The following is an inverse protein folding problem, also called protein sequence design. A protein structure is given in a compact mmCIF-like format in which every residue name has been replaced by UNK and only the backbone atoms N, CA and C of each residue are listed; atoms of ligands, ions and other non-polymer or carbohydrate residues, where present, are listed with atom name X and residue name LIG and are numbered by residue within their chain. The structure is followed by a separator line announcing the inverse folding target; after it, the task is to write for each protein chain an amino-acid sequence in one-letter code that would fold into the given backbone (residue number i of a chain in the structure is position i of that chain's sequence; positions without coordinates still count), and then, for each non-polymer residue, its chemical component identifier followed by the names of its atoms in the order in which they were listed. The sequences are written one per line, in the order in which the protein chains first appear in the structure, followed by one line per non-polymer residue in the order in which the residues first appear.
data_IF_724356660285
#
_entry.id   IF_724356660285
#
_cell.length_a   1.000
_cell.length_b   1.000
_cell.length_c   1.000
_cell.angle_alpha   90.00
_cell.angle_beta   90.00
_cell.angle_gamma   90.00
#
_symmetry.space_group_name_H-M   'P 1'
#
loop_
_entity.id
_entity.type
_entity.pdbx_description
1 polymer ?
#
# COMPACT_ATOMS: atom_id res chain seq x y z
N UNK A 1 -30.82 -62.76 6.02
CA UNK A 1 -29.72 -63.12 5.16
C UNK A 1 -29.86 -62.71 4.09
N UNK A 2 -28.95 -61.60 3.19
CA UNK A 2 -29.42 -61.42 1.75
C UNK A 2 -30.92 -60.58 0.97
N UNK A 3 -31.31 -59.74 1.13
CA UNK A 3 -30.29 -58.86 -0.16
C UNK A 3 -31.67 -58.98 -1.77
N UNK A 4 -31.61 -58.31 -2.49
CA UNK A 4 -32.18 -57.01 -2.36
C UNK A 4 -33.23 -56.72 -3.96
N UNK A 5 -33.89 -55.67 -4.29
CA UNK A 5 -34.05 -54.47 -4.82
C UNK A 5 -35.32 -55.29 -6.13
N UNK A 6 -36.05 -54.48 -6.43
CA UNK A 6 -37.16 -54.40 -7.52
C UNK A 6 -36.68 -53.61 -8.99
N UNK A 7 -37.03 -54.58 -9.63
CA UNK A 7 -37.30 -53.92 -11.24
C UNK A 7 -39.32 -53.80 -11.98
N UNK A 8 -39.26 -52.99 -12.13
CA UNK A 8 -40.28 -52.69 -13.86
C UNK A 8 -40.60 -51.49 -14.43
N UNK A 9 -40.20 -50.95 -15.04
CA UNK A 9 -40.72 -51.06 -16.80
C UNK A 9 -42.50 -50.79 -16.79
N UNK A 10 -41.99 -50.06 -17.85
CA UNK A 10 -43.13 -49.36 -18.45
C UNK A 10 -44.32 -49.81 -19.30
N UNK A 11 -45.43 -49.32 -19.81
CA UNK A 11 -45.95 -49.38 -21.31
C UNK A 11 -47.29 -48.74 -20.95
N UNK A 12 -46.99 -47.59 -22.55
CA UNK A 12 -47.18 -46.65 -23.35
C UNK A 12 -48.77 -46.86 -23.95
N UNK A 13 -49.12 -45.60 -24.28
CA UNK A 13 -50.34 -45.77 -25.05
C UNK A 13 -51.02 -44.31 -25.94
N UNK A 14 -51.38 -43.81 -26.67
CA UNK A 14 -51.23 -42.56 -27.96
C UNK A 14 -52.19 -41.82 -27.64
N UNK A 15 -52.08 -40.94 -28.01
CA UNK A 15 -53.27 -39.89 -28.64
C UNK A 15 -52.83 -38.48 -29.05
N UNK A 16 -52.53 -38.32 -30.18
CA UNK A 16 -51.99 -37.43 -31.25
C UNK A 16 -53.62 -36.65 -31.38
N UNK A 17 -53.06 -34.92 -31.16
CA UNK A 17 -53.87 -34.38 -32.08
C UNK A 17 -52.96 -32.70 -32.97
N UNK A 18 -53.42 -32.97 -34.05
CA UNK A 18 -52.49 -31.95 -35.14
C UNK A 18 -53.07 -30.91 -34.99
N UNK A 19 -52.42 -29.28 -35.01
CA UNK A 19 -53.24 -28.37 -35.10
C UNK A 19 -52.02 -27.70 -35.62
N UNK A 20 -52.21 -26.66 -36.56
CA UNK A 20 -51.25 -26.50 -38.30
C UNK A 20 -50.76 -25.29 -37.71
N UNK A 21 -49.30 -25.41 -38.71
CA UNK A 21 -48.18 -24.58 -39.01
C UNK A 21 -48.29 -23.08 -39.30
N UNK A 22 -48.33 -22.19 -38.43
CA UNK A 22 -48.52 -20.50 -39.29
C UNK A 22 -47.03 -19.82 -38.89
N UNK A 23 -46.56 -20.04 -40.28
CA UNK A 23 -45.20 -18.86 -40.43
C UNK A 23 -44.89 -17.90 -38.94
N UNK A 24 -43.79 -18.39 -39.48
CA UNK A 24 -41.95 -17.32 -38.69
C UNK A 24 -42.16 -15.74 -38.76
N UNK A 25 -41.81 -14.55 -37.45
CA UNK A 25 -41.29 -13.89 -37.90
C UNK A 25 -40.15 -13.95 -37.02
N UNK A 26 -39.02 -13.91 -37.83
CA UNK A 26 -37.30 -13.37 -36.83
C UNK A 26 -37.24 -13.03 -35.80
N UNK A 27 -36.66 -13.50 -34.84
CA UNK A 27 -35.73 -12.86 -33.61
C UNK A 27 -34.54 -14.36 -33.16
N UNK A 28 -33.43 -14.41 -34.06
CA UNK A 28 -32.94 -14.74 -33.53
C UNK A 28 -31.25 -13.98 -33.45
N UNK A 29 -30.84 -13.60 -32.50
CA UNK A 29 -29.88 -12.08 -32.58
C UNK A 29 -29.44 -12.29 -30.73
N UNK A 30 -28.35 -12.94 -30.55
CA UNK A 30 -27.11 -12.74 -29.67
C UNK A 30 -28.02 -12.41 -28.42
N UNK A 31 -27.92 -13.71 -27.41
CA UNK A 31 -28.05 -13.62 -25.87
C UNK A 31 -26.08 -14.00 -25.55
N UNK A 32 -25.54 -12.79 -25.94
CA UNK A 32 -24.16 -12.75 -24.88
C UNK A 32 -23.50 -11.12 -24.32
N UNK A 33 -24.30 -11.23 -23.80
CA UNK A 33 -23.59 -9.93 -22.72
C UNK A 33 -24.58 -9.29 -21.29
N UNK A 34 -23.93 -9.61 -20.13
CA UNK A 34 -24.34 -9.54 -18.60
C UNK A 34 -25.81 -9.90 -17.89
N UNK A 35 -25.29 -11.35 -17.56
CA UNK A 35 -25.84 -11.72 -16.52
C UNK A 35 -25.11 -11.04 -15.09
N UNK A 36 -25.86 -10.74 -14.17
CA UNK A 36 -24.64 -9.57 -12.88
C UNK A 36 -24.68 -8.09 -13.15
N UNK A 37 -25.64 -7.38 -12.74
CA UNK A 37 -25.59 -6.39 -11.89
C UNK A 37 -27.36 -6.44 -11.56
N UNK A 38 -27.49 -6.93 -10.53
CA UNK A 38 -28.80 -6.93 -10.09
C UNK A 38 -29.20 -6.56 -8.69
N UNK A 39 -28.58 -5.08 -8.46
CA UNK A 39 -29.15 -4.32 -7.08
C UNK A 39 -28.78 -3.07 -7.09
N UNK A 40 -29.74 -2.37 -7.03
CA UNK A 40 -29.76 -1.04 -7.31
C UNK A 40 -28.65 0.69 -7.18
N UNK A 41 -29.33 1.66 -8.02
CA UNK A 41 -28.68 2.92 -8.00
C UNK A 41 -28.40 3.22 -9.58
N UNK A 42 -29.25 3.57 -10.63
CA UNK A 42 -29.16 4.68 -11.19
C UNK A 42 -29.12 5.90 -10.65
N UNK A 43 -27.51 6.15 -10.88
CA UNK A 43 -27.56 7.69 -11.41
C UNK A 43 -25.73 7.98 -11.55
N UNK A 44 -25.73 7.62 -12.68
CA UNK A 44 -24.55 6.96 -13.46
C UNK A 44 -23.20 8.72 -13.60
N UNK A 45 -24.15 9.92 -13.42
CA UNK A 45 -23.25 11.29 -14.05
C UNK A 45 -22.96 11.89 -12.65
N UNK A 46 -24.02 11.76 -11.71
CA UNK A 46 -23.58 12.30 -9.92
C UNK A 46 -22.74 11.72 -9.48
N UNK A 47 -22.85 10.69 -9.40
CA UNK A 47 -21.70 9.57 -8.68
C UNK A 47 -20.53 9.52 -8.73
N UNK A 48 -19.89 10.38 -9.61
CA UNK A 48 -18.82 10.66 -9.97
C UNK A 48 -18.08 12.16 -9.33
N UNK A 49 -19.13 12.90 -9.22
CA UNK A 49 -18.50 14.31 -8.36
C UNK A 49 -18.75 14.16 -6.66
N UNK A 50 -19.93 12.91 -6.35
CA UNK A 50 -19.84 12.72 -5.00
C UNK A 50 -19.25 11.91 -4.25
N UNK A 51 -18.49 10.75 -5.46
CA UNK A 51 -17.33 9.83 -5.24
C UNK A 51 -15.58 10.91 -4.60
N UNK A 52 -15.79 12.10 -5.71
CA UNK A 52 -14.51 12.65 -4.99
C UNK A 52 -14.71 13.15 -3.42
N UNK A 53 -15.44 13.82 -3.34
CA UNK A 53 -15.54 14.25 -1.95
C UNK A 53 -15.16 13.70 -1.01
N UNK A 54 -16.33 12.12 -0.98
CA UNK A 54 -16.31 11.31 0.48
C UNK A 54 -15.03 10.60 0.30
N UNK A 55 -14.17 10.54 -0.97
CA UNK A 55 -12.76 9.52 -0.74
C UNK A 55 -11.62 9.86 0.13
N UNK A 56 -11.63 10.98 0.90
CA UNK A 56 -10.77 10.94 2.08
C UNK A 56 -11.33 10.72 3.42
N UNK A 57 -12.32 10.20 3.69
CA UNK A 57 -12.76 10.31 4.98
C UNK A 57 -11.49 9.22 5.88
N UNK A 58 -11.10 9.61 7.02
CA UNK A 58 -10.33 8.87 7.46
C UNK A 58 -10.72 7.57 8.66
N UNK A 59 -11.53 6.80 7.76
CA UNK A 59 -12.70 5.84 8.56
C UNK A 59 -11.23 4.89 9.34
N UNK A 60 -10.81 4.24 9.03
CA UNK A 60 -10.06 3.00 9.66
C UNK A 60 -8.83 3.59 9.96
N UNK A 61 -8.31 4.44 9.68
CA UNK A 61 -7.44 4.90 10.34
C UNK A 61 -7.28 5.51 11.65
N UNK A 62 -8.50 6.72 11.79
CA UNK A 62 -9.28 7.18 12.96
C UNK A 62 -9.40 6.11 13.80
N UNK A 63 -9.97 5.04 13.62
CA UNK A 63 -10.04 3.79 14.38
C UNK A 63 -9.08 3.44 15.12
N UNK A 64 -8.30 2.81 13.91
CA UNK A 64 -6.64 2.35 14.26
C UNK A 64 -5.64 3.54 15.92
N UNK A 65 -5.76 4.89 15.21
CA UNK A 65 -4.88 5.66 16.33
C UNK A 65 -5.51 5.37 17.69
N UNK A 66 -7.08 5.26 17.66
CA UNK A 66 -7.74 5.24 19.12
C UNK A 66 -7.54 4.03 19.46
N UNK A 67 -7.19 3.05 19.12
CA UNK A 67 -7.18 1.63 19.67
C UNK A 67 -5.80 1.77 20.37
N UNK A 68 -4.99 2.30 19.04
CA UNK A 68 -3.44 2.19 19.30
C UNK A 68 -3.18 3.12 20.17
N UNK A 69 -3.89 4.30 20.51
CA UNK A 69 -3.15 5.21 21.89
C UNK A 69 -4.29 4.80 23.05
N UNK A 70 -5.36 3.68 23.46
CA UNK A 70 -6.38 2.98 24.48
C UNK A 70 -5.11 1.92 24.99
N UNK A 71 -4.36 1.40 24.15
CA UNK A 71 -3.21 0.39 24.18
C UNK A 71 -2.38 0.91 25.06
N UNK A 72 -1.80 2.29 24.39
CA UNK A 72 -0.66 2.87 24.61
C UNK A 72 -0.55 2.84 25.90
N UNK A 73 -2.37 3.56 26.50
CA UNK A 73 -2.15 4.20 28.12
C UNK A 73 -2.16 2.89 29.13
N UNK A 74 -3.09 1.46 28.26
CA UNK A 74 -3.28 0.08 29.46
C UNK A 74 -1.88 0.15 29.76
N UNK A 75 -0.62 0.03 28.72
CA UNK A 75 0.66 -0.44 28.83
C UNK A 75 1.82 0.49 29.96
N UNK A 76 1.11 1.49 29.72
CA UNK A 76 1.71 2.76 30.34
C UNK A 76 1.37 2.54 31.92
N UNK A 77 0.57 2.03 32.54
CA UNK A 77 0.21 1.47 33.81
C UNK A 77 0.36 -0.09 34.43
N UNK A 78 0.85 -0.64 33.45
CA UNK A 78 1.10 -2.11 33.68
C UNK A 78 2.66 -2.23 34.59
N UNK A 79 3.14 -2.97 35.17
CA UNK A 79 4.31 -3.47 35.83
C UNK A 79 5.08 -3.54 34.68
N UNK A 80 6.88 -3.00 34.42
CA UNK A 80 7.79 -3.07 33.35
C UNK A 80 7.35 -5.01 33.51
N UNK A 81 7.67 -5.20 32.43
CA UNK A 81 8.13 -6.70 32.25
C UNK A 81 9.67 -6.92 32.79
N UNK A 82 9.62 -7.60 33.56
CA UNK A 82 11.36 -7.90 33.78
C UNK A 82 12.18 -8.01 32.43
N UNK A 83 12.87 -7.41 32.00
CA UNK A 83 13.67 -7.76 30.68
C UNK A 83 14.33 -8.72 30.56
N UNK A 84 13.53 -9.83 30.04
CA UNK A 84 14.38 -11.08 30.20
C UNK A 84 15.29 -11.19 28.83
N UNK A 85 16.76 -11.40 29.26
CA UNK A 85 17.78 -11.76 28.16
C UNK A 85 17.37 -12.99 27.37
N UNK A 86 16.77 -12.32 25.91
CA UNK A 86 16.48 -12.75 24.89
C UNK A 86 17.71 -14.07 24.42
N UNK A 87 17.08 -15.65 24.71
CA UNK A 87 18.36 -16.47 23.94
C UNK A 87 18.17 -16.16 22.65
N UNK A 88 17.37 -15.75 21.75
CA UNK A 88 17.82 -15.81 19.93
C UNK A 88 17.51 -14.39 19.70
N UNK A 89 18.21 -13.63 18.34
CA UNK A 89 18.07 -12.72 17.67
C UNK A 89 16.72 -13.11 17.69
N UNK A 90 15.46 -11.39 17.59
CA UNK A 90 14.20 -11.05 17.11
C UNK A 90 14.42 -11.81 15.54
N UNK A 91 13.05 -11.78 14.97
CA UNK A 91 13.27 -11.72 13.46
C UNK A 91 12.61 -10.26 12.91
N UNK A 92 12.46 -9.30 13.32
CA UNK A 92 12.51 -8.59 12.42
C UNK A 92 12.73 -7.22 13.84
N UNK A 93 13.79 -6.20 13.63
CA UNK A 93 13.80 -4.84 14.24
C UNK A 93 13.41 -4.10 13.64
N UNK A 94 12.65 -3.02 14.01
CA UNK A 94 11.40 -2.15 13.95
C UNK A 94 11.91 -0.46 14.59
N UNK A 95 12.41 -0.17 13.58
CA UNK A 95 13.58 1.76 14.00
C UNK A 95 12.20 2.50 13.88
N UNK A 96 12.34 3.05 14.15
CA UNK A 96 11.60 4.43 14.78
C UNK A 96 12.41 6.31 15.05
N UNK A 97 13.21 6.71 13.66
CA UNK A 97 12.89 8.27 14.41
C UNK A 97 11.89 8.70 14.51
N UNK A 98 11.78 9.42 16.01
CA UNK A 98 11.09 10.69 15.82
C UNK A 98 11.59 12.03 16.46
N UNK A 99 10.23 13.18 16.05
CA UNK A 99 11.07 14.13 16.14
C UNK A 99 9.82 15.21 16.79
N UNK A 100 9.95 16.15 17.49
CA UNK A 100 8.72 16.73 18.42
C UNK A 100 8.16 17.82 17.47
N UNK A 101 6.51 17.43 17.44
CA UNK A 101 6.02 18.30 16.79
C UNK A 101 4.82 18.99 17.14
N UNK A 102 4.59 20.59 17.84
CA UNK A 102 4.40 20.76 18.60
C UNK A 102 2.59 21.04 18.74
N UNK A 103 2.50 20.09 20.27
CA UNK A 103 1.06 19.67 20.20
C UNK A 103 0.54 18.54 19.64
N UNK A 104 1.38 17.81 18.55
CA UNK A 104 1.13 16.52 18.41
C UNK A 104 1.93 15.20 19.12
N UNK A 105 1.71 13.99 19.42
CA UNK A 105 2.44 12.57 19.63
C UNK A 105 2.13 11.71 18.68
N UNK A 106 2.54 11.68 17.30
CA UNK A 106 1.93 10.68 16.35
C UNK A 106 3.04 8.87 17.47
N UNK A 107 4.52 9.37 17.79
CA UNK A 107 5.18 8.19 18.38
C UNK A 107 4.05 7.30 19.49
N UNK A 108 3.17 7.55 20.27
CA UNK A 108 2.36 6.65 20.88
C UNK A 108 1.39 6.30 20.00
N UNK A 109 0.62 6.59 19.04
CA UNK A 109 -0.10 5.69 18.28
C UNK A 109 0.42 4.74 17.36
N UNK A 110 1.63 5.20 16.74
CA UNK A 110 2.56 4.24 16.00
C UNK A 110 3.31 3.06 16.93
N UNK A 111 3.82 3.64 17.61
CA UNK A 111 3.83 2.15 18.46
C UNK A 111 2.62 1.57 19.19
N UNK A 112 1.87 1.84 19.54
CA UNK A 112 0.37 1.50 20.25
C UNK A 112 -0.05 0.35 18.80
N UNK A 113 0.03 0.91 17.76
CA UNK A 113 -0.54 0.35 16.67
C UNK A 113 0.18 -0.73 16.13
N UNK A 114 1.53 -0.63 16.11
CA UNK A 114 2.64 -1.56 16.02
C UNK A 114 2.62 -3.41 17.28
N UNK A 115 2.04 -2.74 18.20
CA UNK A 115 2.10 -3.86 19.31
C UNK A 115 0.42 -4.29 19.62
N UNK A 116 -0.77 -3.74 19.36
CA UNK A 116 -1.90 -4.10 19.63
C UNK A 116 -2.69 -4.89 19.06
N UNK A 117 -2.76 -6.35 19.58
CA UNK A 117 -3.12 -7.42 19.25
C UNK A 117 -2.22 -8.35 19.02
N UNK A 118 -0.54 -8.07 19.22
CA UNK A 118 0.46 -8.84 19.15
C UNK A 118 0.00 -10.17 20.02
N UNK A 119 0.20 -11.10 19.75
CA UNK A 119 0.44 -12.43 20.67
C UNK A 119 1.79 -12.33 21.56
N UNK A 120 1.95 -12.67 22.77
CA UNK A 120 3.69 -12.49 23.83
C UNK A 120 4.38 -13.35 22.75
N UNK A 121 3.98 -14.61 21.91
CA UNK A 121 4.98 -15.07 21.14
C UNK A 121 5.19 -14.37 20.13
N UNK A 122 4.57 -13.35 19.15
CA UNK A 122 5.10 -12.57 18.29
C UNK A 122 5.67 -11.55 18.72
N UNK A 123 5.08 -10.80 19.79
CA UNK A 123 5.99 -9.41 20.36
C UNK A 123 7.70 -10.03 20.49
N UNK A 124 7.54 -11.27 21.15
CA UNK A 124 8.68 -11.92 21.56
C UNK A 124 9.92 -11.66 20.60
N UNK A 125 9.07 -11.89 19.16
CA UNK A 125 10.17 -12.22 17.61
C UNK A 125 9.94 -10.83 17.45
N UNK A 126 9.70 -9.59 17.85
CA UNK A 126 10.00 -8.27 17.55
C UNK A 126 11.04 -7.54 18.41
N UNK A 127 11.61 -6.62 18.17
CA UNK A 127 12.20 -5.31 18.63
C UNK A 127 12.30 -4.56 18.47
N UNK A 128 12.01 -3.57 19.23
CA UNK A 128 11.58 -1.89 18.77
C UNK A 128 12.93 -1.16 19.73
N UNK A 129 13.17 -0.36 18.77
CA UNK A 129 14.24 0.93 18.52
C UNK A 129 13.52 1.84 18.26
N UNK A 130 13.53 2.90 19.38
CA UNK A 130 12.96 4.36 19.22
C UNK A 130 14.35 5.35 19.25
N UNK A 131 14.48 6.22 18.32
CA UNK A 131 15.25 7.37 18.71
C UNK A 131 14.59 8.59 18.94
N UNK A 132 14.32 8.99 20.20
CA UNK A 132 13.93 10.58 20.34
C UNK A 132 15.21 11.38 19.84
N UNK A 133 14.72 12.41 18.42
CA UNK A 133 16.17 12.80 17.48
C UNK A 133 16.04 13.97 17.50
N UNK A 134 16.39 14.16 19.01
CA UNK A 134 17.09 15.76 19.48
C UNK A 134 18.28 15.52 20.24
N UNK A 135 19.21 16.07 20.29
CA UNK A 135 20.58 16.17 21.27
C UNK A 135 19.97 16.29 22.26
N UNK A 136 19.29 16.97 22.65
CA UNK A 136 18.23 17.06 23.99
C UNK A 136 17.35 16.23 23.98
N UNK A 137 17.13 14.91 24.56
CA UNK A 137 15.75 14.32 24.25
C UNK A 137 14.73 15.03 25.17
N UNK A 138 15.11 15.54 25.85
CA UNK A 138 14.09 16.16 27.39
C UNK A 138 13.35 17.37 26.37
N UNK A 139 13.62 17.43 24.97
CA UNK A 139 12.78 18.51 24.34
C UNK A 139 11.70 18.03 23.64
N UNK A 140 11.70 16.36 23.70
CA UNK A 140 10.63 15.53 23.26
C UNK A 140 9.28 15.15 24.18
N UNK A 141 8.66 15.45 23.51
CA UNK A 141 7.51 14.91 24.65
C UNK A 141 7.25 13.68 24.86
N UNK A 142 7.40 12.86 24.62
CA UNK A 142 7.57 11.12 24.35
C UNK A 142 8.11 11.01 25.41
N UNK A 143 9.45 11.97 25.90
CA UNK A 143 10.41 11.83 26.99
C UNK A 143 10.16 11.36 28.48
N UNK A 144 10.66 10.09 28.84
CA UNK A 144 10.15 9.73 30.36
C UNK A 144 9.05 9.18 30.48
N UNK A 145 7.94 9.17 29.35
CA UNK A 145 6.73 8.59 28.87
C UNK A 145 6.62 7.16 29.73
N UNK A 146 5.81 6.63 30.28
CA UNK A 146 5.70 5.17 31.04
C UNK A 146 5.56 4.28 30.03
N UNK A 147 4.39 4.95 28.73
CA UNK A 147 3.84 4.11 27.81
C UNK A 147 5.46 4.17 26.60
N UNK A 148 6.19 4.98 26.73
CA UNK A 148 7.48 4.79 25.97
C UNK A 148 8.76 3.08 26.44
N UNK A 149 8.86 3.55 27.56
CA UNK A 149 10.07 2.59 28.50
C UNK A 149 9.35 0.74 28.16
N UNK A 150 7.85 1.05 28.27
CA UNK A 150 7.53 0.25 28.24
C UNK A 150 7.06 -1.12 27.06
N UNK A 151 6.68 0.30 25.90
CA UNK A 151 6.56 -0.44 24.28
C UNK A 151 7.83 -0.38 23.24
N UNK A 152 9.26 0.18 23.97
CA UNK A 152 10.26 0.81 23.17
C UNK A 152 11.16 -0.75 23.74
N UNK A 153 12.18 -1.41 23.26
CA UNK A 153 13.21 -2.82 23.33
C UNK A 153 14.29 -1.77 23.57
N UNK A 154 14.67 -0.65 22.72
CA UNK A 154 15.73 0.34 22.81
C UNK A 154 15.88 1.38 23.03
N UNK A 155 16.03 2.37 23.60
CA UNK A 155 16.11 3.32 23.41
C UNK A 155 17.17 4.45 23.14
N UNK A 156 17.95 4.15 21.90
CA UNK A 156 19.67 5.00 21.98
C UNK A 156 19.63 6.66 22.10
N UNK A 157 20.24 7.04 22.88
CA UNK A 157 20.74 8.39 22.58
C UNK A 157 21.82 9.32 21.57
N UNK A 158 22.00 9.95 21.13
CA UNK A 158 23.25 11.00 20.94
C UNK A 158 24.52 10.83 21.97
N UNK A 159 24.47 10.97 23.02
CA UNK A 159 25.38 10.99 23.99
C UNK A 159 26.03 9.40 24.60
N UNK A 160 25.32 8.35 23.78
CA UNK A 160 25.80 6.82 23.99
C UNK A 160 27.09 7.01 23.43
N UNK A 161 27.79 7.98 21.89
CA UNK A 161 28.98 8.21 21.78
C UNK A 161 29.27 9.71 21.32
N UNK A 162 30.36 9.77 22.06
CA UNK A 162 30.71 11.73 21.59
C UNK A 162 30.77 11.59 20.57
N UNK A 163 31.50 11.15 19.33
CA UNK A 163 31.24 11.39 18.40
C UNK A 163 30.32 11.41 17.47
N UNK A 164 28.95 10.88 17.71
CA UNK A 164 27.87 10.65 17.02
C UNK A 164 27.23 12.19 18.14
N UNK A 165 27.45 12.35 19.16
CA UNK A 165 26.66 13.36 19.53
C UNK A 165 27.38 14.82 18.83
N UNK A 166 28.45 14.95 19.19
CA UNK A 166 29.25 16.13 18.30
C UNK A 166 28.80 16.02 17.21
N UNK A 167 28.97 15.22 16.03
CA UNK A 167 27.84 15.81 15.01
C UNK A 167 26.53 16.30 14.72
N UNK A 168 26.12 15.58 15.89
CA UNK A 168 24.38 15.92 15.80
C UNK A 168 24.12 17.04 16.15
N UNK A 169 25.36 17.58 17.35
CA UNK A 169 25.33 19.00 17.60
C UNK A 169 25.42 19.73 16.21
N UNK A 170 26.95 19.48 15.87
CA UNK A 170 26.99 20.61 14.63
C UNK A 170 25.68 20.50 13.26
N UNK A 171 25.22 19.03 13.11
CA UNK A 171 23.77 19.39 12.27
C UNK A 171 22.73 19.94 12.62
N UNK A 172 22.19 19.96 13.50
CA UNK A 172 20.95 20.54 14.73
C UNK A 172 21.33 21.95 14.52
N UNK A 173 22.37 22.80 14.96
CA UNK A 173 23.02 23.95 14.83
C UNK A 173 22.84 24.52 13.80
N UNK A 174 23.25 23.92 12.34
CA UNK A 174 23.16 24.26 11.27
C UNK A 174 22.05 23.91 10.46
N UNK A 175 20.71 23.85 10.97
CA UNK A 175 18.91 23.41 10.88
C UNK A 175 19.26 22.86 9.37
N UNK A 176 20.45 22.02 8.98
CA UNK A 176 20.16 20.96 7.97
C UNK A 176 18.98 19.60 8.01
N UNK A 177 18.11 20.07 7.96
CA UNK A 177 17.15 18.93 8.14
C UNK A 177 17.20 17.83 7.40
N UNK A 178 16.99 17.66 6.27
CA UNK A 178 17.55 16.38 5.53
C UNK A 178 18.51 15.60 6.03
N UNK A 179 19.90 16.55 6.12
CA UNK A 179 20.77 16.11 6.66
C UNK A 179 20.97 15.45 7.81
N UNK A 180 20.16 15.77 8.87
CA UNK A 180 19.92 15.22 10.52
C UNK A 180 18.82 14.18 10.47
N UNK A 181 17.50 13.94 9.44
CA UNK A 181 17.15 13.14 8.98
C UNK A 181 17.20 12.12 8.69
N UNK A 182 18.72 12.64 7.75
CA UNK A 182 19.74 10.85 7.19
C UNK A 182 20.46 10.45 8.32
N UNK A 183 20.95 11.39 9.17
CA UNK A 183 21.84 10.86 10.39
C UNK A 183 20.64 9.82 11.04
N UNK A 184 19.83 10.29 11.62
CA UNK A 184 19.19 9.74 12.32
C UNK A 184 18.48 8.60 12.02
N UNK A 185 18.19 8.47 10.76
CA UNK A 185 17.77 7.16 10.12
C UNK A 185 19.17 6.05 10.08
N UNK A 186 19.93 6.33 10.14
CA UNK A 186 21.53 5.80 9.82
C UNK A 186 21.69 5.06 11.18
N UNK A 187 21.46 6.23 12.40
CA UNK A 187 21.65 5.34 13.46
C UNK A 187 20.75 4.38 14.42
N UNK A 188 19.24 4.68 13.84
CA UNK A 188 18.33 3.43 13.87
C UNK A 188 18.28 2.42 13.12
N UNK A 189 18.50 2.53 11.68
CA UNK A 189 19.74 1.41 10.91
C UNK A 189 20.51 1.12 11.59
N UNK A 190 21.46 1.23 12.22
CA UNK A 190 22.92 0.40 13.03
C UNK A 190 22.01 0.09 14.76
N UNK A 191 21.71 0.83 15.24
CA UNK A 191 21.01 0.12 16.45
C UNK A 191 20.09 -1.39 16.22
N UNK A 192 19.21 -1.19 15.05
CA UNK A 192 18.63 -2.07 14.66
C UNK A 192 19.62 -3.46 14.03
N UNK A 193 20.32 -3.08 12.90
CA UNK A 193 21.69 -3.95 12.82
C UNK A 193 21.98 -4.41 14.10
N UNK A 194 22.43 -3.98 15.11
CA UNK A 194 23.39 -4.77 16.71
C UNK A 194 22.23 -5.86 16.75
N UNK A 195 21.41 -5.66 16.98
CA UNK A 195 20.05 -6.62 17.73
C UNK A 195 20.56 -8.04 17.05
N UNK A 196 21.00 -8.51 15.57
CA UNK A 196 20.88 -9.59 14.96
C UNK A 196 19.88 -10.11 14.21
N UNK A 197 18.88 -8.85 14.17
CA UNK A 197 17.54 -9.13 13.31
C UNK A 197 17.91 -9.94 12.00
N UNK A 198 17.20 -10.51 10.98
CA UNK A 198 17.34 -11.04 9.69
C UNK A 198 16.45 -10.05 9.12
N UNK A 199 15.48 -8.87 9.35
CA UNK A 199 14.81 -7.73 8.55
C UNK A 199 14.80 -6.79 9.14
N UNK A 200 14.89 -5.64 8.93
CA UNK A 200 14.85 -4.68 9.47
C UNK A 200 13.72 -3.42 8.93
N UNK A 201 12.87 -3.24 9.65
CA UNK A 201 11.81 -2.40 9.52
C UNK A 201 11.86 -0.80 9.50
N UNK A 202 12.44 -0.41 8.85
CA UNK A 202 12.75 1.42 9.20
C UNK A 202 10.80 1.79 8.54
N UNK A 203 10.54 2.47 9.92
CA UNK A 203 9.33 3.75 9.69
C UNK A 203 9.31 4.85 10.25
N UNK A 204 8.47 5.90 9.72
CA UNK A 204 8.64 7.22 10.17
C UNK A 204 7.37 7.40 11.41
N UNK A 205 7.27 8.15 12.08
CA UNK A 205 6.85 8.16 13.84
C UNK A 205 5.42 8.81 13.53
N UNK A 206 4.80 8.87 12.44
CA UNK A 206 3.75 9.66 11.98
C UNK A 206 2.73 8.44 10.94
N UNK A 207 3.11 7.37 11.33
CA UNK A 207 2.32 6.07 10.98
C UNK A 207 1.40 5.38 11.31
N UNK A 208 0.43 4.46 10.92
CA UNK A 208 -0.38 3.33 11.83
C UNK A 208 -0.55 2.19 10.88
N UNK A 209 -0.95 1.28 12.20
CA UNK A 209 -0.63 0.01 11.22
C UNK A 209 -2.05 -1.02 11.44
N UNK A 210 -2.52 -1.39 10.12
CA UNK A 210 -3.42 -2.25 10.19
C UNK A 210 -3.66 -3.41 11.47
N UNK A 211 -4.84 -4.10 12.27
CA UNK A 211 -4.60 -4.94 13.01
C UNK A 211 -3.99 -6.57 12.16
N UNK A 212 -3.43 -7.34 12.35
CA UNK A 212 -2.98 -8.57 12.10
C UNK A 212 -1.71 -8.33 10.98
N UNK A 213 -1.30 -7.01 11.02
CA UNK A 213 -0.48 -6.34 9.83
C UNK A 213 0.82 -7.93 10.09
N UNK A 214 1.32 -7.93 11.28
CA UNK A 214 2.53 -8.95 11.01
C UNK A 214 2.69 -10.01 10.84
N UNK A 215 1.21 -10.67 10.73
CA UNK A 215 0.93 -11.82 9.82
C UNK A 215 1.47 -12.02 8.46
N UNK A 216 0.83 -11.08 7.62
CA UNK A 216 0.43 -10.37 6.58
C UNK A 216 1.54 -9.80 5.97
N UNK A 217 2.59 -9.44 6.59
CA UNK A 217 4.22 -9.08 6.12
C UNK A 217 4.89 -10.07 6.26
N UNK A 218 5.11 -10.98 7.29
CA UNK A 218 5.64 -12.15 6.94
C UNK A 218 5.32 -13.28 5.70
N UNK A 219 4.03 -13.46 5.54
CA UNK A 219 3.72 -13.57 4.22
C UNK A 219 4.18 -12.99 2.90
N UNK A 220 4.06 -11.96 3.05
CA UNK A 220 4.78 -10.73 1.97
C UNK A 220 6.20 -10.82 1.87
N UNK A 221 6.80 -11.48 3.12
CA UNK A 221 8.39 -11.50 2.59
C UNK A 221 8.70 -12.61 2.21
N UNK A 222 8.25 -13.66 2.68
CA UNK A 222 8.27 -15.38 1.84
C UNK A 222 7.76 -14.80 0.52
N UNK A 223 6.90 -14.52 -0.19
CA UNK A 223 6.60 -13.90 -1.13
C UNK A 223 7.05 -13.73 -2.32
N UNK A 224 7.62 -12.36 -1.70
CA UNK A 224 8.77 -11.71 -2.41
C UNK A 224 10.19 -12.36 -2.35
N UNK A 225 10.88 -12.88 -1.18
CA UNK A 225 11.80 -13.63 -1.72
C UNK A 225 11.64 -14.96 -2.70
N UNK A 226 10.45 -15.63 -3.02
CA UNK A 226 10.59 -16.79 -3.48
C UNK A 226 10.64 -16.07 -4.91
N UNK A 227 9.56 -14.99 -5.35
CA UNK A 227 9.43 -13.91 -6.64
C UNK A 227 11.04 -13.36 -7.33
N UNK A 228 11.70 -13.36 -6.05
CA UNK A 228 13.04 -12.74 -6.18
C UNK A 228 14.21 -13.80 -6.82
N UNK A 229 14.21 -15.14 -6.15
CA UNK A 229 14.67 -16.18 -7.13
C UNK A 229 13.71 -16.61 -8.10
N UNK A 230 12.86 -16.19 -8.37
CA UNK A 230 12.56 -16.68 -9.80
C UNK A 230 12.96 -16.10 -10.99
N UNK A 231 12.96 -14.55 -10.52
CA UNK A 231 13.78 -13.83 -11.39
C UNK A 231 15.10 -13.94 -11.65
N UNK A 232 15.82 -14.38 -10.90
CA UNK A 232 17.29 -15.12 -10.80
C UNK A 232 18.25 -14.10 -9.69
N UNK A 233 17.35 -13.32 -9.19
CA UNK A 233 18.26 -12.74 -8.22
C UNK A 233 18.28 -13.30 -6.86
N UNK A 234 19.25 -13.17 -6.03
CA UNK A 234 19.37 -13.79 -4.77
C UNK A 234 18.88 -12.91 -3.48
N UNK A 235 19.09 -11.76 -3.96
CA UNK A 235 18.06 -10.86 -2.67
C UNK A 235 17.60 -9.36 -3.53
N UNK A 236 17.13 -8.17 -2.35
CA UNK A 236 15.95 -6.97 -2.87
C UNK A 236 16.58 -6.43 -1.72
N UNK A 237 16.15 -5.27 -2.42
CA UNK A 237 16.60 -3.90 -1.84
C UNK A 237 15.87 -4.15 -0.20
N UNK A 238 14.12 -3.58 -0.85
CA UNK A 238 13.34 -4.02 0.24
C UNK A 238 11.80 -4.01 -0.02
N UNK A 239 11.24 -4.36 0.95
CA UNK A 239 9.47 -4.12 0.65
C UNK A 239 9.28 -3.16 1.19
N UNK A 240 8.07 -2.67 0.51
CA UNK A 240 7.46 -1.60 0.39
C UNK A 240 6.03 -1.91 1.52
N UNK A 241 5.79 -0.96 2.87
CA UNK A 241 4.60 -1.70 3.23
C UNK A 241 3.56 -0.02 3.09
N UNK A 242 4.04 0.97 2.51
CA UNK A 242 2.83 2.07 2.08
C UNK A 242 3.57 2.66 0.49
N UNK A 243 2.82 3.37 0.05
CA UNK A 243 2.92 3.80 -1.33
C UNK A 243 1.60 5.17 -1.64
N UNK A 244 1.81 6.57 -1.90
CA UNK A 244 0.82 7.11 -2.05
C UNK A 244 0.04 6.72 -3.38
N UNK A 245 -1.26 6.55 -3.50
CA UNK A 245 -1.91 5.68 -4.52
C UNK A 245 -1.93 7.66 -5.83
N UNK A 246 -1.70 8.27 -5.40
CA UNK A 246 -1.87 9.56 -6.05
C UNK A 246 -0.65 9.46 -7.06
N UNK A 247 0.59 8.93 -7.20
CA UNK A 247 1.42 8.52 -7.79
C UNK A 247 1.48 7.36 -8.89
N UNK A 248 0.55 6.64 -8.79
CA UNK A 248 -0.17 5.31 -9.10
C UNK A 248 -1.00 5.64 -10.47
N UNK A 249 -1.54 7.00 -10.52
CA UNK A 249 -2.70 7.63 -11.56
C UNK A 249 -1.82 7.33 -12.87
N UNK A 250 -2.58 8.53 -14.10
CA UNK A 250 -2.04 8.77 -14.89
C UNK A 250 -0.97 9.87 -15.12
N UNK A 251 0.37 9.28 -15.33
CA UNK A 251 1.47 9.99 -15.40
C UNK A 251 2.07 10.26 -16.62
N UNK A 252 2.31 11.86 -16.47
CA UNK A 252 2.82 12.73 -17.68
C UNK A 252 3.49 12.21 -18.55
N UNK A 253 4.50 11.70 -18.55
CA UNK A 253 5.90 11.53 -18.89
C UNK A 253 5.38 10.05 -19.90
N UNK A 254 4.47 9.50 -19.41
CA UNK A 254 3.60 8.49 -20.22
C UNK A 254 2.60 8.72 -21.34
N UNK A 255 2.24 10.14 -21.45
CA UNK A 255 1.48 10.56 -22.50
C UNK A 255 1.38 10.15 -24.12
N UNK A 256 2.90 9.31 -24.39
CA UNK A 256 2.38 9.20 -25.79
C UNK A 256 2.15 7.87 -26.11
N UNK A 257 2.45 7.01 -24.77
CA UNK A 257 1.67 5.56 -24.75
C UNK A 257 0.14 5.61 -24.54
N UNK A 258 -0.53 6.92 -23.74
CA UNK A 258 -2.13 6.90 -23.46
C UNK A 258 -2.00 7.24 -25.29
N UNK A 259 -1.92 8.27 -25.59
CA UNK A 259 -2.64 8.65 -26.76
C UNK A 259 -2.32 7.62 -27.85
N UNK A 260 -1.27 7.09 -28.38
CA UNK A 260 -1.41 5.81 -29.22
C UNK A 260 -2.33 4.67 -28.84
N UNK A 261 -2.65 4.42 -27.42
CA UNK A 261 -3.35 3.86 -26.81
C UNK A 261 -5.00 4.09 -27.13
N UNK A 262 -4.99 5.41 -26.79
CA UNK A 262 -6.20 5.72 -27.42
C UNK A 262 -6.69 5.73 -28.83
N UNK A 263 -5.88 5.88 -29.49
CA UNK A 263 -5.94 6.04 -30.91
C UNK A 263 -6.05 5.17 -31.55
N UNK A 264 -5.29 3.63 -31.13
CA UNK A 264 -5.97 1.86 -31.15
C UNK A 264 -7.48 1.86 -31.19
N UNK A 265 -7.98 2.10 -30.07
CA UNK A 265 -9.05 2.00 -29.63
C UNK A 265 -9.99 2.44 -30.34
N UNK A 266 -10.12 3.94 -30.77
CA UNK A 266 -10.53 4.37 -32.10
C UNK A 266 -10.64 4.42 -33.07
N UNK A 267 -9.38 3.55 -33.81
CA UNK A 267 -9.15 2.71 -35.11
C UNK A 267 -9.74 1.75 -35.05
N UNK A 268 -9.98 1.06 -33.67
CA UNK A 268 -10.27 0.05 -33.52
C UNK A 268 -11.65 -0.32 -33.52
N UNK A 269 -12.58 0.59 -32.82
CA UNK A 269 -14.10 0.83 -33.09
C UNK A 269 -14.45 1.04 -34.41
N UNK A 270 -13.51 1.80 -35.02
CA UNK A 270 -14.23 2.36 -36.44
C UNK A 270 -13.91 1.45 -37.53
N UNK A 271 -12.77 0.11 -37.34
CA UNK A 271 -12.58 -0.69 -38.02
C UNK A 271 -13.57 -1.94 -38.07
N UNK A 272 -14.25 -2.33 -36.60
CA UNK A 272 -15.48 -3.16 -36.44
C UNK A 272 -16.30 -2.75 -36.92
N UNK A 273 -16.92 -0.83 -36.88
CA UNK A 273 -17.98 -0.46 -37.17
C UNK A 273 -18.38 -0.89 -38.70
N UNK A 274 -17.24 -0.63 -39.43
CA UNK A 274 -16.85 -0.77 -41.03
C UNK A 274 -17.02 -2.43 -41.46
N UNK A 275 -16.46 -3.13 -40.83
CA UNK A 275 -16.65 -4.53 -40.81
C UNK A 275 -17.46 -5.60 -40.69
N UNK A 276 -18.82 -4.93 -39.35
CA UNK A 276 -19.94 -5.04 -39.44
C UNK A 276 -20.58 -4.92 -40.85
N UNK A 277 -20.51 -3.46 -41.27
CA UNK A 277 -21.07 -2.94 -42.06
C UNK A 277 -21.02 -3.42 -43.53
N UNK A 278 -19.95 -4.34 -43.87
CA UNK A 278 -19.43 -4.95 -44.95
C UNK A 278 -20.19 -6.11 -44.93
N UNK A 279 -19.90 -6.61 -43.82
CA UNK A 279 -20.01 -8.45 -43.90
C UNK A 279 -21.24 -8.67 -43.15
N UNK A 280 -21.85 -8.16 -42.30
CA UNK A 280 -23.66 -8.38 -41.63
C UNK A 280 -24.53 -7.75 -42.36
N UNK A 281 -25.12 -7.99 -43.16
CA UNK A 281 -26.34 -7.25 -44.50
C UNK A 281 -27.25 -6.60 -43.05
N UNK A 282 -27.57 -7.17 -42.19
CA UNK A 282 -28.82 -6.52 -41.49
C UNK A 282 -28.20 -5.02 -40.81
N UNK A 283 -27.13 -5.43 -40.20
CA UNK A 283 -26.63 -3.68 -39.59
C UNK A 283 -26.73 -2.77 -40.46
N UNK A 284 -26.15 -2.67 -41.94
CA UNK A 284 -26.63 -1.77 -42.87
C UNK A 284 -27.84 -0.99 -42.76
N UNK A 285 -28.51 -1.42 -42.08
CA UNK A 285 -29.88 -0.15 -41.68
C UNK A 285 -29.69 0.99 -41.05
N UNK A 286 -28.89 0.11 -39.82
CA UNK A 286 -28.46 1.06 -38.25
C UNK A 286 -27.00 1.82 -38.84
N UNK A 287 -26.23 1.13 -38.76
CA UNK A 287 -24.65 1.44 -39.51
C UNK A 287 -24.65 2.78 -40.47
N UNK A 288 -25.27 3.45 -40.55
CA UNK A 288 -25.38 5.10 -41.03
C UNK A 288 -24.14 5.49 -40.99
N UNK A 289 -23.64 6.62 -42.33
CA UNK A 289 -22.93 7.52 -42.32
C UNK A 289 -22.43 7.91 -40.80
N UNK A 290 -23.62 8.77 -40.57
CA UNK A 290 -23.61 9.60 -39.30
C UNK A 290 -23.49 9.29 -37.85
N UNK A 291 -24.04 7.72 -38.16
CA UNK A 291 -24.14 6.68 -36.89
C UNK A 291 -22.52 6.53 -36.73
N UNK A 292 -21.78 5.99 -37.48
CA UNK A 292 -20.44 5.68 -37.24
C UNK A 292 -19.92 7.09 -37.49
N UNK A 293 -19.73 7.49 -37.70
CA UNK A 293 -19.24 9.48 -37.45
C UNK A 293 -19.39 9.30 -35.81
N UNK A 294 -20.78 9.43 -35.36
CA UNK A 294 -21.11 9.91 -34.02
C UNK A 294 -19.91 9.13 -33.49
N UNK A 295 -20.64 7.75 -33.48
CA UNK A 295 -19.80 6.31 -32.50
C UNK A 295 -18.48 7.25 -32.43
N UNK A 296 -17.78 7.17 -33.10
CA UNK A 296 -16.13 7.07 -33.74
C UNK A 296 -15.58 8.49 -32.92
N UNK A 297 -16.00 9.15 -33.45
CA UNK A 297 -15.66 10.92 -33.30
C UNK A 297 -16.35 11.74 -32.03
N UNK A 298 -17.41 11.18 -31.65
CA UNK A 298 -18.34 11.57 -30.71
C UNK A 298 -18.25 10.90 -29.01
N UNK A 299 -18.82 9.94 -29.37
CA UNK A 299 -19.14 9.06 -28.27
C UNK A 299 -17.74 7.63 -27.67
N UNK A 300 -16.52 7.49 -28.28
CA UNK A 300 -15.68 6.80 -28.50
C UNK A 300 -14.64 7.74 -27.16
N UNK A 301 -14.51 9.22 -28.34
CA UNK A 301 -13.73 10.03 -27.12
C UNK A 301 -14.26 10.48 -26.00
N UNK A 302 -15.56 10.20 -26.09
CA UNK A 302 -16.29 10.87 -24.62
C UNK A 302 -15.83 9.63 -23.81
N UNK A 303 -16.22 8.54 -24.36
CA UNK A 303 -15.61 7.37 -23.00
C UNK A 303 -14.10 7.10 -22.99
N UNK A 304 -13.39 7.50 -23.52
CA UNK A 304 -11.37 7.28 -23.62
C UNK A 304 -11.76 8.74 -22.54
N UNK A 305 -12.33 9.90 -22.19
CA UNK A 305 -12.36 11.22 -21.48
C UNK A 305 -12.67 10.34 -20.16
N UNK A 306 -14.13 10.00 -20.36
CA UNK A 306 -14.63 8.70 -19.12
C UNK A 306 -13.56 8.05 -17.96
N UNK A 307 -12.47 7.26 -18.91
CA UNK A 307 -11.99 6.17 -18.42
C UNK A 307 -10.59 6.85 -17.74
N UNK A 308 -9.88 8.29 -18.63
CA UNK A 308 -8.87 9.08 -18.06
C UNK A 308 -9.33 9.92 -16.42
N UNK A 309 -10.99 10.28 -16.94
CA UNK A 309 -11.44 10.79 -15.75
C UNK A 309 -11.83 10.46 -14.17
N UNK A 310 -11.83 9.06 -14.76
CA UNK A 310 -12.31 8.06 -13.46
C UNK A 310 -10.46 7.78 -12.49
N UNK A 311 -9.42 7.78 -13.21
CA UNK A 311 -8.74 7.66 -13.02
C UNK A 311 -8.13 6.56 -12.71
N UNK A 312 -6.44 6.13 -12.94
CA UNK A 312 -6.07 4.57 -13.21
C UNK A 312 -6.22 4.02 -12.09
N UNK A 313 -6.25 4.43 -10.77
CA UNK A 313 -6.35 3.20 -9.26
C UNK A 313 -8.29 2.42 -9.42
N UNK A 314 -8.91 3.45 -10.37
CA UNK A 314 -10.25 2.84 -10.20
C UNK A 314 -10.42 2.07 -11.23
N UNK A 315 -9.96 2.01 -12.38
CA UNK A 315 -10.17 1.66 -13.56
C UNK A 315 -9.21 0.25 -13.91
N UNK A 316 -7.81 0.67 -12.93
CA UNK A 316 -6.54 -0.20 -13.25
C UNK A 316 -5.97 -0.37 -11.96
N UNK A 317 -7.27 -0.84 -10.55
CA UNK A 317 -6.52 -1.44 -9.44
C UNK A 317 -5.74 -2.33 -9.49
N UNK A 318 -4.28 -2.12 -8.47
CA UNK A 318 -3.26 -3.26 -8.42
C UNK A 318 -3.72 -3.83 -8.03
N UNK A 319 -3.41 -5.56 -8.23
CA UNK A 319 -3.92 -6.55 -7.86
C UNK A 319 -3.48 -6.67 -6.53
N UNK A 320 -3.89 -7.89 -6.01
CA UNK A 320 -3.48 -8.13 -4.30
C UNK A 320 -1.84 -8.73 -4.54
N UNK A 321 -1.59 -8.67 -3.13
CA UNK A 321 -0.03 -9.31 -3.20
C UNK A 321 1.02 -8.59 -3.35
N UNK A 322 2.21 -9.25 -3.53
CA UNK A 322 3.79 -8.56 -3.88
C UNK A 322 4.00 -8.59 -5.57
N UNK A 323 4.29 -7.13 -5.78
CA UNK A 323 4.47 -6.56 -6.75
C UNK A 323 5.55 -5.66 -7.22
N UNK A 324 6.56 -5.74 -8.19
CA UNK A 324 7.13 -5.05 -8.77
C UNK A 324 7.24 -3.72 -8.40
N UNK A 325 7.80 -2.61 -7.51
CA UNK A 325 7.27 -1.00 -7.71
C UNK A 325 8.81 -0.33 -8.09
N UNK A 326 9.48 -0.16 -9.34
CA UNK A 326 10.60 0.61 -9.41
C UNK A 326 10.66 2.00 -9.79
N UNK A 327 9.38 2.25 -9.88
CA UNK A 327 8.77 3.69 -10.41
C UNK A 327 7.69 4.21 -10.01
N UNK A 328 7.63 5.41 -9.68
CA UNK A 328 6.13 6.00 -9.36
C UNK A 328 5.85 5.63 -8.10
N UNK A 329 6.65 5.35 -7.15
CA UNK A 329 6.28 4.50 -5.79
C UNK A 329 6.96 6.09 -5.11
N UNK A 330 6.83 6.97 -4.54
CA UNK A 330 6.86 7.90 -3.21
C UNK A 330 6.53 7.15 -2.03
N UNK A 331 8.05 7.91 -1.12
CA UNK A 331 7.72 8.22 0.43
C UNK A 331 8.32 7.06 1.49
N UNK A 332 9.37 7.15 1.85
CA UNK A 332 9.96 5.95 2.74
C UNK A 332 9.06 5.71 4.16
N UNK A 333 7.91 6.05 3.96
CA UNK A 333 7.58 6.09 5.35
C UNK A 333 7.24 4.38 6.13
N UNK A 334 7.53 3.31 5.42
CA UNK A 334 7.47 2.01 5.63
C UNK A 334 8.30 1.21 4.97
N UNK A 335 9.39 0.61 5.07
CA UNK A 335 10.44 -0.02 4.57
C UNK A 335 10.91 -1.28 4.74
N UNK A 336 11.14 -2.31 4.42
CA UNK A 336 12.03 -3.71 5.10
C UNK A 336 12.58 -3.96 4.51
N UNK A 337 13.87 -3.74 4.83
CA UNK A 337 15.67 -4.53 4.50
C UNK A 337 15.75 -5.46 4.68
N UNK A 338 16.40 -6.18 3.91
CA UNK A 338 16.92 -7.41 4.39
C UNK A 338 18.56 -7.11 5.08
N UNK A 339 18.59 -7.83 5.89
CA UNK A 339 20.21 -7.45 7.11
C UNK A 339 21.17 -7.01 6.23
N UNK A 340 21.50 -8.29 5.33
CA UNK A 340 22.78 -8.59 4.32
C UNK A 340 22.80 -7.10 3.67
N UNK A 341 21.71 -6.46 2.79
CA UNK A 341 21.31 -5.40 2.19
C UNK A 341 21.63 -4.21 3.26
N UNK A 342 21.49 -4.05 4.72
CA UNK A 342 21.33 -3.35 5.43
C UNK A 342 22.88 -3.00 5.55
N UNK A 343 23.83 -4.15 6.00
CA UNK A 343 25.21 -3.91 6.30
C UNK A 343 26.17 -4.03 5.32
N UNK A 344 25.70 -4.88 3.97
CA UNK A 344 26.99 -4.54 3.22
C UNK A 344 27.12 -3.30 2.00
N UNK A 345 25.63 -2.53 2.06
CA UNK A 345 25.04 -2.11 0.76
C UNK A 345 24.90 -0.59 1.40
N UNK A 346 23.60 -0.74 2.58
CA UNK A 346 22.95 0.69 2.93
C UNK A 346 23.59 1.30 4.29
N UNK A 347 24.67 0.77 5.00
CA UNK A 347 25.07 1.50 6.17
C UNK A 347 26.03 2.22 5.38
N UNK A 348 27.16 1.24 4.94
CA UNK A 348 28.12 2.32 4.07
C UNK A 348 27.63 3.28 3.39
N UNK A 349 27.37 3.64 2.55
CA UNK A 349 26.26 4.29 1.98
C UNK A 349 25.85 5.52 2.66
N UNK A 350 25.53 5.45 3.68
CA UNK A 350 24.80 6.15 4.49
C UNK A 350 26.17 7.25 5.05
N UNK A 351 27.40 6.64 5.71
CA UNK A 351 28.62 7.25 6.06
C UNK A 351 28.85 7.99 5.34
N UNK A 352 29.55 6.85 3.82
CA UNK A 352 29.87 7.56 3.43
C UNK A 352 29.79 9.13 2.49
N UNK A 353 28.16 9.15 2.80
CA UNK A 353 27.56 10.45 2.35
C UNK A 353 26.51 10.69 3.09
N UNK A 354 27.09 10.98 4.52
CA UNK A 354 26.57 11.40 5.78
C UNK A 354 26.54 12.98 5.14
N UNK A 355 26.99 13.76 4.65
CA UNK A 355 26.71 15.44 4.60
C UNK A 355 25.81 15.75 3.11
N UNK A 356 25.18 14.43 2.35
CA UNK A 356 23.90 14.78 1.22
C UNK A 356 23.23 15.59 1.71
N UNK A 357 22.62 16.57 0.97
CA UNK A 357 21.30 17.19 1.38
C UNK A 357 20.16 16.52 0.51
N UNK A 358 20.28 15.35 -0.09
CA UNK A 358 19.38 14.65 -0.57
C UNK A 358 18.57 14.20 0.36
N UNK A 359 17.30 14.02 0.43
CA UNK A 359 16.50 13.16 1.48
C UNK A 359 16.40 12.21 1.15
N UNK A 360 16.00 11.05 2.52
CA UNK A 360 16.32 9.92 2.68
C UNK A 360 16.02 9.26 1.90
N UNK A 361 14.54 9.21 1.29
CA UNK A 361 13.99 8.63 0.70
C UNK A 361 14.37 8.42 -0.86
N UNK A 362 14.32 9.83 -1.60
CA UNK A 362 15.75 9.93 -2.75
C UNK A 362 16.47 9.35 -2.70
N UNK A 363 17.40 9.40 -1.67
CA UNK A 363 18.67 8.76 -1.63
C UNK A 363 18.82 7.30 -1.97
N UNK A 364 17.92 6.64 -1.45
CA UNK A 364 18.01 5.19 -1.15
C UNK A 364 17.40 5.18 -2.88
N UNK A 365 16.36 5.63 -3.38
CA UNK A 365 15.62 5.38 -4.15
C UNK A 365 16.75 5.61 -5.88
N UNK A 366 17.79 6.39 -5.67
CA UNK A 366 18.95 6.79 -6.62
C UNK A 366 19.89 5.81 -6.30
N UNK A 367 20.24 5.12 -4.85
CA UNK A 367 20.86 4.17 -4.88
C UNK A 367 20.13 2.70 -5.80
N UNK A 368 18.98 2.80 -5.55
CA UNK A 368 18.30 1.59 -5.94
C UNK A 368 18.22 1.02 -7.49
N UNK A 369 18.06 2.70 -8.11
CA UNK A 369 18.17 2.88 -9.81
C UNK A 369 19.56 2.60 -9.61
N UNK A 370 21.00 3.64 -9.31
CA UNK A 370 21.93 2.86 -9.85
C UNK A 370 22.72 1.57 -9.38
N UNK A 371 22.13 0.77 -8.66
CA UNK A 371 22.79 -0.71 -8.36
C UNK A 371 21.46 -2.03 -9.31
N UNK A 372 20.83 -1.11 -10.11
CA UNK A 372 19.86 -2.20 -10.42
C UNK A 372 18.92 -3.01 -9.31
N UNK A 373 19.03 -2.32 -8.10
CA UNK A 373 18.28 -3.19 -7.02
C UNK A 373 16.68 -3.52 -6.76
N UNK A 374 16.10 -4.59 -6.59
CA UNK A 374 15.02 -4.66 -6.85
C UNK A 374 14.12 -4.09 -5.51
N UNK A 375 13.09 -3.62 -6.43
CA UNK A 375 12.12 -3.21 -4.90
C UNK A 375 10.58 -3.66 -4.99
N UNK A 376 10.03 -4.34 -4.20
CA UNK A 376 9.11 -4.96 -3.79
C UNK A 376 7.61 -3.71 -3.21
N UNK A 377 6.88 -4.17 -3.43
CA UNK A 377 5.38 -3.60 -2.75
C UNK A 377 4.31 -4.32 -2.71
N UNK A 378 4.07 -4.45 -1.15
CA UNK A 378 3.09 -5.21 -1.28
C UNK A 378 1.20 -4.65 -0.87
N UNK A 379 0.24 -4.99 -1.60
CA UNK A 379 -1.16 -4.52 -1.83
C UNK A 379 -1.77 -5.38 -1.61
N UNK A 380 -3.38 -4.96 -0.38
CA UNK A 380 -3.21 -4.04 0.02
C UNK A 380 -2.13 -3.24 1.10
N UNK A 381 -1.80 -2.56 1.02
CA UNK A 381 -0.66 -1.20 2.06
C UNK A 381 -1.37 -2.07 3.73
N UNK A 382 -0.31 -2.12 4.45
CA UNK A 382 -0.41 -2.55 5.85
C UNK A 382 -0.43 -1.43 6.77
N UNK A 383 -0.01 -0.29 6.17
CA UNK A 383 0.21 0.93 7.38
C UNK A 383 -0.46 1.84 6.27
N UNK A 384 -0.63 3.31 7.19
CA UNK A 384 -1.29 4.75 6.61
C UNK A 384 -0.18 5.48 7.15
N UNK A 385 0.21 6.44 6.23
CA UNK A 385 0.56 7.83 6.88
C UNK A 385 -0.46 8.64 7.30
N UNK A 386 -0.60 9.20 8.81
CA UNK A 386 -1.14 9.79 9.39
C UNK A 386 -0.39 11.37 10.06
N UNK A 387 0.48 11.77 9.19
CA UNK A 387 1.73 12.60 9.64
C UNK A 387 0.91 14.18 8.77
N UNK A 388 -0.37 14.95 9.18
CA UNK A 388 -1.03 16.43 9.41
C UNK A 388 0.03 17.33 8.85
N UNK A 389 1.21 17.39 10.04
CA UNK A 389 2.15 18.16 9.74
C UNK A 389 3.67 17.97 9.30
N UNK A 390 4.25 18.93 8.66
CA UNK A 390 5.61 18.08 8.09
C UNK A 390 5.90 19.02 9.74
N UNK A 391 7.21 18.34 10.22
CA UNK A 391 8.38 18.62 11.30
C UNK A 391 8.91 20.32 10.77
N UNK A 392 9.06 20.40 9.47
CA UNK A 392 9.64 21.62 9.00
C UNK A 392 9.12 22.58 8.03
N UNK A 393 7.96 22.49 8.19
CA UNK A 393 7.04 23.55 6.93
C UNK A 393 7.34 23.43 5.63
N UNK A 394 7.43 22.13 5.14
CA UNK A 394 8.00 22.44 3.74
C UNK A 394 7.00 22.23 2.85
N UNK A 395 6.35 23.20 2.10
CA UNK A 395 5.89 23.26 0.96
C UNK A 395 6.33 22.34 -0.37
N UNK A 396 6.67 21.14 0.20
CA UNK A 396 6.97 20.61 -1.16
C UNK A 396 6.63 20.57 -2.54
N UNK A 397 7.26 21.23 -3.52
CA UNK A 397 6.82 21.85 -4.96
C UNK A 397 6.56 20.23 -5.17
N UNK A 398 5.11 20.37 -6.28
CA UNK A 398 4.21 19.98 -6.89
C UNK A 398 3.27 19.48 -6.09
N UNK A 399 2.57 20.25 -5.14
CA UNK A 399 1.69 20.21 -4.43
C UNK A 399 1.63 18.75 -3.29
N UNK A 400 2.15 18.22 -3.01
CA UNK A 400 2.51 16.94 -2.07
C UNK A 400 2.80 17.69 -0.73
N UNK A 401 1.45 17.83 0.16
CA UNK A 401 1.39 18.41 1.62
C UNK A 401 1.30 17.03 2.24
N UNK A 402 2.09 16.93 3.69
CA UNK A 402 1.56 16.01 4.20
C UNK A 402 -0.01 15.19 4.25
N UNK A 403 -0.81 16.18 4.54
CA UNK A 403 -1.94 15.78 4.86
C UNK A 403 -3.06 15.42 3.36
N UNK A 404 -1.88 14.92 1.92
CA UNK A 404 -2.35 14.60 1.40
C UNK A 404 -1.47 12.63 0.53
N UNK A 405 -0.75 12.40 1.80
CA UNK A 405 0.00 11.11 1.55
C UNK A 405 -1.38 10.25 2.12
N UNK A 406 -2.09 9.57 0.94
CA UNK A 406 -3.24 8.72 1.65
C UNK A 406 -2.99 7.83 0.41
N UNK A 407 -2.97 6.42 1.62
CA UNK A 407 -3.58 5.47 0.58
C UNK A 407 -5.24 5.37 0.80
N UNK A 408 -5.91 4.89 -0.27
CA UNK A 408 -7.55 4.75 -0.11
C UNK A 408 -7.88 3.68 0.37
N UNK A 409 -7.30 2.86 0.02
CA UNK A 409 -7.63 1.29 0.29
C UNK A 409 -7.32 0.61 1.60
N UNK A 410 -6.64 1.48 2.31
CA UNK A 410 -5.72 1.24 3.36
C UNK A 410 -7.45 1.85 4.90
N UNK A 411 -8.23 2.69 4.25
CA UNK A 411 -9.47 3.13 4.63
C UNK A 411 -10.31 1.92 4.20
N UNK A 412 -10.67 1.28 3.39
CA UNK A 412 -11.30 -0.02 2.90
C UNK A 412 -11.42 -0.87 3.98
N UNK A 413 -10.31 -1.16 4.97
CA UNK A 413 -10.05 -2.33 5.69
C UNK A 413 -11.66 -2.42 6.66
N UNK A 414 -12.02 -3.39 6.85
CA UNK A 414 -13.31 -3.66 7.65
C UNK A 414 -12.46 -4.21 9.08
N UNK A 415 -12.58 -3.99 9.97
CA UNK A 415 -12.53 -4.18 11.27
C UNK A 415 -12.78 -5.57 11.94
N UNK A 416 -14.27 -6.16 11.38
CA UNK A 416 -14.83 -6.98 12.25
C UNK A 416 -14.21 -8.37 11.30
N UNK A 417 -13.62 -8.24 10.04
CA UNK A 417 -12.95 -9.28 9.36
C UNK A 417 -11.62 -9.25 9.65
N UNK A 418 -10.87 -8.12 10.27
CA UNK A 418 -9.74 -8.30 10.36
C UNK A 418 -9.56 -8.67 11.78
N UNK A 419 -10.66 -8.65 12.87
CA UNK A 419 -10.57 -9.38 13.81
C UNK A 419 -10.68 -11.18 13.31
N UNK A 420 -11.90 -11.36 12.85
CA UNK A 420 -11.60 -12.52 12.19
C UNK A 420 -10.30 -13.48 11.40
N UNK A 421 -9.79 -12.62 10.72
CA UNK A 421 -8.47 -12.86 10.15
C UNK A 421 -7.28 -13.30 11.11
N UNK A 422 -7.38 -12.76 12.40
CA UNK A 422 -6.17 -12.71 13.51
C UNK A 422 -6.47 -13.86 13.99
N UNK A 423 -7.77 -14.53 14.64
CA UNK A 423 -8.46 -15.23 15.15
C UNK A 423 -7.89 -17.10 14.26
N UNK A 424 -8.31 -16.88 12.92
CA UNK A 424 -7.52 -18.21 12.19
C UNK A 424 -6.22 -18.12 11.68
#
# INVERSE_FOLDING_TARGET
MHSDVRQLRATVGDGVTIVPIGVLPDTTVLHISALIIHEKRSFFLLGFLVIAENARVPNYSTYRIQEAELYADSIATAQQPQKSERRNPPELCIGIASVERNGILYLKSTLGSLQHGLSTEERARLHFVVLLAHTDQTNHGAYNQPWLDNMADGLPSYSDNEERFALATIIESNSTHGIKAKFDYSIVMEECEKTGASEILMIEDDVVFMDGWWSRLREALAVATAKTWELGHQDFLYLRLFYYEGLLGWNSESWPKYLASSLVVAGSVLGVLLLMKRYIPPTRLYLTRSAIFLVTFVFTPCMIILYFSAGANCVLPRPPGVHPMPNNACCGQGLVFQRSKVVDELLPLFRDNRWSEVPTDSFIEEYADSAGALRWALTPVVMQHVGGQSSHGVNRGGGMTPNRLWNYGFEDYDVDRLALEHIS
#
